data_IF_837387868150
#
_entry.id   IF_837387868150
#
_cell.length_a   1.000
_cell.length_b   1.000
_cell.length_c   1.000
_cell.angle_alpha   90.00
_cell.angle_beta   90.00
_cell.angle_gamma   90.00
#
_symmetry.space_group_name_H-M   'P 1'
#
loop_
_entity.id
_entity.type
_entity.pdbx_description
1 polymer ?
#
# COMPACT_ATOMS: atom_id res chain seq x y z
N UNK A 1 -7.95 -9.33 -2.89
CA UNK A 1 -6.79 -9.59 -1.94
C UNK A 1 -5.78 -10.55 -1.93
N UNK A 2 -4.43 -10.01 -2.19
CA UNK A 2 -3.09 -10.55 -2.14
C UNK A 2 -2.24 -9.47 -1.37
N UNK A 3 -1.70 -10.24 -0.37
CA UNK A 3 -0.51 -9.73 0.84
C UNK A 3 0.38 -9.66 -0.08
N UNK A 4 1.16 -8.67 -0.82
CA UNK A 4 2.42 -8.63 -1.21
C UNK A 4 3.42 -8.00 -1.10
N UNK A 5 3.45 -7.25 0.34
CA UNK A 5 4.22 -7.12 1.51
C UNK A 5 4.21 -7.52 2.76
N UNK A 6 5.14 -7.50 3.32
CA UNK A 6 5.21 -7.86 4.82
C UNK A 6 6.08 -7.71 5.80
N UNK A 7 6.23 -6.58 6.31
CA UNK A 7 7.57 -6.16 7.45
C UNK A 7 6.93 -6.47 8.96
N UNK A 8 8.13 -5.80 9.49
CA UNK A 8 7.43 -5.57 11.25
C UNK A 8 7.27 -4.55 11.27
N UNK A 9 6.97 -3.07 10.55
CA UNK A 9 6.94 -2.07 10.72
C UNK A 9 5.50 -1.78 9.95
N UNK A 10 5.84 -2.07 8.16
CA UNK A 10 4.83 -2.18 7.32
C UNK A 10 4.27 -3.36 6.84
N UNK A 11 3.19 -3.59 6.26
CA UNK A 11 1.77 -4.53 4.99
C UNK A 11 1.45 -3.70 4.40
N UNK A 12 1.76 -4.61 2.83
CA UNK A 12 0.94 -3.50 1.63
C UNK A 12 0.05 -4.90 1.16
N UNK A 13 -1.09 -4.69 1.19
CA UNK A 13 -2.46 -5.81 0.55
C UNK A 13 -2.97 -5.19 -0.50
N UNK A 14 -2.45 -5.81 -2.03
CA UNK A 14 -2.95 -5.72 -2.85
C UNK A 14 -4.62 -6.12 -3.31
N UNK A 15 -5.51 -5.36 -3.43
CA UNK A 15 -6.82 -5.46 -4.52
C UNK A 15 -6.95 -5.57 -5.54
N UNK A 16 -7.34 -6.80 -5.74
CA UNK A 16 -7.46 -6.66 -7.87
C UNK A 16 -8.36 -6.40 -8.28
N UNK A 17 -8.18 -5.37 -9.60
CA UNK A 17 -9.44 -4.70 -9.56
C UNK A 17 -10.82 -5.47 -10.19
N UNK A 18 -11.79 -4.92 -9.32
CA UNK A 18 -12.73 -5.84 -8.93
C UNK A 18 -14.09 -4.28 -9.80
N UNK A 19 -14.85 -5.15 -10.73
CA UNK A 19 -15.48 -4.13 -11.27
C UNK A 19 -17.07 -4.11 -10.86
N UNK A 20 -17.20 -4.88 -9.42
CA UNK A 20 -18.73 -4.13 -8.65
C UNK A 20 -18.58 -3.49 -7.53
N UNK A 21 -16.67 -2.88 -7.10
CA UNK A 21 -16.60 -1.98 -6.29
C UNK A 21 -16.12 -1.03 -7.41
N UNK A 22 -16.64 0.22 -6.85
CA UNK A 22 -16.38 1.32 -7.73
C UNK A 22 -15.16 1.35 -7.33
N UNK A 23 -14.80 1.77 -5.91
CA UNK A 23 -12.98 2.05 -5.69
C UNK A 23 -12.47 1.04 -6.41
N UNK A 24 -12.36 0.02 -6.55
CA UNK A 24 -10.96 -0.67 -7.11
C UNK A 24 -11.77 -1.14 -8.40
N UNK A 25 -12.87 -0.69 -8.99
CA UNK A 25 -12.93 -0.70 -10.23
C UNK A 25 -11.40 -0.80 -11.08
N UNK A 26 -10.30 -0.10 -10.89
CA UNK A 26 -8.96 0.14 -11.45
C UNK A 26 -7.88 -0.92 -10.57
N UNK A 27 -8.47 -1.36 -9.31
CA UNK A 27 -7.79 -2.01 -8.27
C UNK A 27 -7.31 -0.84 -6.72
N UNK A 28 -7.03 -1.32 -5.71
CA UNK A 28 -6.55 -0.62 -5.16
C UNK A 28 -5.17 -0.76 -4.24
N UNK A 29 -4.28 -0.33 -3.01
CA UNK A 29 -2.92 -0.93 -2.73
C UNK A 29 -4.18 -0.49 -1.05
N UNK A 30 -3.55 -1.16 0.05
CA UNK A 30 -3.86 -0.84 1.06
C UNK A 30 -1.85 -0.92 1.78
N UNK A 31 -2.07 -0.05 2.48
CA UNK A 31 -0.81 0.20 3.45
C UNK A 31 -1.12 0.29 4.79
N UNK A 32 -0.84 -0.90 5.57
CA UNK A 32 -0.81 -0.94 6.99
C UNK A 32 0.43 -0.44 7.99
N UNK A 33 0.29 0.66 8.61
CA UNK A 33 1.94 0.91 9.24
C UNK A 33 1.28 0.24 10.99
N UNK A 34 1.75 -0.67 11.22
CA UNK A 34 2.09 -1.80 12.19
C UNK A 34 2.47 -1.04 13.80
N UNK A 35 3.29 0.07 13.44
CA UNK A 35 3.56 0.66 14.73
C UNK A 35 2.73 1.94 15.41
N UNK A 36 2.61 2.32 14.35
CA UNK A 36 1.74 3.54 14.84
C UNK A 36 -0.04 3.46 14.87
N UNK A 37 -0.36 1.92 14.18
CA UNK A 37 -1.89 1.93 13.68
C UNK A 37 -2.58 2.56 13.27
N UNK A 38 -1.83 2.82 12.00
CA UNK A 38 -2.63 3.64 10.89
C UNK A 38 -2.62 2.87 9.99
N UNK A 39 -3.56 3.03 8.64
CA UNK A 39 -3.58 2.85 7.69
C UNK A 39 -4.04 3.61 6.42
N UNK A 40 -3.85 3.65 5.07
CA UNK A 40 -4.28 4.36 4.01
C UNK A 40 -4.79 3.24 2.85
N UNK A 41 -5.93 3.11 2.57
CA UNK A 41 -6.53 2.87 0.83
C UNK A 41 -5.85 3.82 0.02
N UNK A 42 -4.98 3.47 -0.86
CA UNK A 42 -5.02 3.98 -2.32
C UNK A 42 -5.62 3.18 -3.52
N UNK A 43 -6.44 4.14 -4.15
CA UNK A 43 -7.29 3.70 -5.35
C UNK A 43 -7.69 4.52 -6.54
N UNK A 44 -7.91 3.57 -7.50
CA UNK A 44 -7.91 4.23 -8.84
C UNK A 44 -6.57 5.28 -9.52
N UNK A 45 -6.61 6.50 -9.50
CA UNK A 45 -5.57 7.17 -9.61
C UNK A 45 -4.23 6.88 -9.38
N UNK A 46 -4.08 7.61 -8.11
CA UNK A 46 -3.27 6.97 -7.23
C UNK A 46 -2.87 5.62 -7.06
N UNK A 47 -3.56 4.61 -6.96
CA UNK A 47 -3.05 2.84 -7.15
C UNK A 47 -2.70 2.61 -8.84
N UNK A 48 -2.43 3.78 -9.64
CA UNK A 48 -1.89 3.37 -10.73
C UNK A 48 -0.21 4.04 -10.45
N UNK A 49 -0.64 5.00 -9.61
CA UNK A 49 0.83 5.83 -9.72
C UNK A 49 2.11 4.65 -8.77
N UNK A 50 1.12 4.35 -7.81
CA UNK A 50 1.86 3.55 -6.65
C UNK A 50 2.00 2.31 -6.98
N UNK A 51 1.57 1.76 -8.25
CA UNK A 51 1.96 0.79 -8.71
C UNK A 51 3.09 0.80 -9.65
N UNK A 52 3.16 1.71 -10.39
CA UNK A 52 4.11 2.39 -11.12
C UNK A 52 5.42 2.44 -9.94
N UNK A 53 5.21 3.48 -9.52
CA UNK A 53 6.61 3.35 -8.16
C UNK A 53 7.04 2.12 -7.66
N UNK A 54 6.34 1.21 -6.98
CA UNK A 54 6.47 -0.20 -6.59
C UNK A 54 7.02 -0.88 -7.50
N UNK A 55 6.70 -0.90 -8.99
CA UNK A 55 7.68 -1.49 -9.85
C UNK A 55 8.89 -0.97 -10.38
N UNK A 56 8.93 0.19 -9.90
CA UNK A 56 10.36 0.94 -10.10
C UNK A 56 10.84 0.38 -9.03
N UNK A 57 10.74 0.91 -7.42
CA UNK A 57 11.15 -0.01 -6.48
C UNK A 57 11.69 -1.66 -6.89
N UNK A 58 10.87 -1.87 -6.85
CA UNK A 58 11.29 -3.67 -7.04
C UNK A 58 11.92 -3.62 -8.06
N UNK A 59 12.33 -3.11 -9.42
CA UNK A 59 13.27 -3.37 -10.02
C UNK A 59 14.86 -3.29 -9.94
N UNK A 60 14.83 -2.15 -8.93
CA UNK A 60 16.31 -2.18 -8.29
C UNK A 60 16.78 -2.71 -7.00
N UNK A 61 15.47 -3.74 -7.01
CA UNK A 61 15.89 -5.47 -5.88
C UNK A 61 15.97 -4.19 -4.56
N UNK A 62 15.11 -3.54 -4.07
CA UNK A 62 14.99 -3.11 -3.29
C UNK A 62 15.06 -3.99 -1.73
N UNK A 63 15.67 -3.30 -0.69
CA UNK A 63 15.95 -4.04 0.84
C UNK A 63 14.64 -3.78 1.45
N UNK A 64 14.35 -4.84 2.61
CA UNK A 64 13.10 -4.59 2.99
C UNK A 64 13.34 -3.01 3.72
N UNK A 65 14.45 -2.71 4.24
CA UNK A 65 14.56 -1.21 4.54
C UNK A 65 14.02 0.06 3.70
N UNK A 66 14.17 -0.33 2.46
CA UNK A 66 14.18 0.97 1.52
C UNK A 66 12.71 1.21 1.13
N UNK A 67 12.03 0.12 1.13
CA UNK A 67 10.66 -0.22 1.00
C UNK A 67 10.53 0.24 2.37
N UNK A 68 10.06 0.06 3.37
CA UNK A 68 9.69 1.01 4.90
C UNK A 68 9.99 2.16 5.17
N UNK A 69 11.28 2.62 4.49
CA UNK A 69 11.70 4.13 3.92
C UNK A 69 10.70 4.91 3.34
N UNK A 70 10.10 4.28 1.93
CA UNK A 70 9.23 4.64 1.11
C UNK A 70 7.95 4.33 1.59
N UNK A 71 7.09 3.55 1.92
CA UNK A 71 6.53 3.60 3.06
C UNK A 71 6.51 4.30 3.93
N UNK A 72 7.35 4.75 4.40
CA UNK A 72 7.12 6.34 5.60
C UNK A 72 6.76 7.15 5.25
N UNK A 73 7.07 7.41 3.47
CA UNK A 73 6.56 8.50 3.18
C UNK A 73 5.24 8.82 2.88
N UNK A 74 4.64 7.63 3.17
CA UNK A 74 2.73 7.88 2.94
C UNK A 74 2.41 8.01 4.26
N UNK A 75 3.12 8.34 5.52
CA UNK A 75 2.83 8.58 6.92
C UNK A 75 1.53 9.18 6.87
N UNK A 76 2.65 10.89 6.03
CA UNK A 76 1.87 11.98 6.02
C UNK A 76 0.46 11.88 5.06
N UNK A 77 0.21 10.83 4.54
CA UNK A 77 -1.13 10.49 4.04
C UNK A 77 -2.01 9.38 4.81
N UNK A 78 -1.73 8.94 5.71
CA UNK A 78 -2.15 7.94 6.36
C UNK A 78 -2.48 8.48 7.62
N UNK A 79 -4.06 9.13 7.50
CA UNK A 79 -4.82 9.70 8.05
C UNK A 79 -5.89 8.60 8.98
N UNK A 80 -6.09 7.49 8.42
CA UNK A 80 -6.91 6.50 8.61
C UNK A 80 -6.51 5.61 9.74
N UNK A 81 -7.24 5.62 11.29
CA UNK A 81 -6.68 4.69 12.57
C UNK A 81 -7.21 3.45 12.08
N UNK A 82 -6.07 2.76 12.05
CA UNK A 82 -6.25 0.68 11.83
C UNK A 82 -7.78 0.63 12.04
N UNK A 83 -8.84 0.59 11.62
CA UNK A 83 -9.37 -0.41 12.29
C UNK A 83 -9.63 -1.99 11.89
N UNK A 84 -9.20 -2.53 13.20
CA UNK A 84 -8.62 -3.54 13.02
C UNK A 84 -9.52 -4.98 12.27
N UNK A 85 -9.18 -5.41 11.43
CA UNK A 85 -9.99 -5.94 10.46
C UNK A 85 -10.55 -7.75 11.05
#
# INVERSE_FOLDING_TARGET
MNLIYNSEQYSIVEFGADRDLEALRFGGYEIVDKGCKRETFIAGALAQSFRRDVNELIASEPSMEEIDEFLGSYDSLMSQPVLLH
#
